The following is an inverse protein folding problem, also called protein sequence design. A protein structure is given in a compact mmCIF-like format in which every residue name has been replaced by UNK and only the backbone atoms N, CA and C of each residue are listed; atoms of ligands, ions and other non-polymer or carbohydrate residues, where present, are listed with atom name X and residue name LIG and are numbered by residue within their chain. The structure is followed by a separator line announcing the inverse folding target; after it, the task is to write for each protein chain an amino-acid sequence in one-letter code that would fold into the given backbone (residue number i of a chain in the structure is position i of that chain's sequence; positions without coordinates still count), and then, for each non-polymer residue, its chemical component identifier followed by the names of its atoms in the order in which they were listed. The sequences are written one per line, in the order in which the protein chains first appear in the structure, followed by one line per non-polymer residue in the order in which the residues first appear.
data_IF_052411151044
#
_entry.id   IF_052411151044
#
_cell.length_a   1.000
_cell.length_b   1.000
_cell.length_c   1.000
_cell.angle_alpha   90.00
_cell.angle_beta   90.00
_cell.angle_gamma   90.00
#
_symmetry.space_group_name_H-M   'P 1'
#
loop_
_entity.id
_entity.type
_entity.pdbx_description
1 polymer ?
#
# COMPACT_ATOMS: atom_id res chain seq x y z
N UNK A 1 1.45 14.42 1.57
CA UNK A 1 1.00 13.26 1.74
C UNK A 1 0.21 13.13 3.36
N UNK A 2 -1.16 12.93 3.18
CA UNK A 2 -1.96 12.68 4.21
C UNK A 2 -0.81 11.42 5.75
N UNK A 3 -0.96 11.74 7.17
CA UNK A 3 -0.56 11.10 7.82
C UNK A 3 -1.92 10.45 8.07
N UNK A 4 -1.76 9.47 8.97
CA UNK A 4 -3.33 8.56 9.66
C UNK A 4 -2.84 9.22 11.04
N UNK A 5 -4.79 9.44 11.57
CA UNK A 5 -4.82 9.83 12.96
C UNK A 5 -3.45 8.89 13.98
N UNK A 6 -3.67 8.42 14.10
CA UNK A 6 -2.57 7.33 15.32
C UNK A 6 -1.22 7.37 14.67
N UNK A 7 -1.33 7.70 13.59
CA UNK A 7 0.59 7.91 13.38
C UNK A 7 0.65 9.21 13.70
N UNK A 8 -0.43 10.57 13.53
CA UNK A 8 -0.30 11.98 13.85
C UNK A 8 0.11 12.04 15.48
N UNK A 9 -0.91 11.12 16.27
CA UNK A 9 -1.10 11.79 17.54
C UNK A 9 0.52 10.75 18.37
N UNK A 10 0.56 9.30 17.97
CA UNK A 10 1.85 8.87 18.19
C UNK A 10 3.34 9.84 18.06
N UNK A 11 3.38 10.96 16.95
CA UNK A 11 4.40 11.53 16.25
C UNK A 11 4.28 12.94 17.51
N UNK A 12 3.03 12.94 17.41
CA UNK A 12 2.71 14.05 18.61
C UNK A 12 3.26 14.15 20.17
N UNK A 13 3.05 12.97 20.41
CA UNK A 13 3.59 12.32 21.88
C UNK A 13 5.26 12.49 21.93
N UNK A 14 5.68 12.18 21.10
CA UNK A 14 7.14 12.36 21.22
C UNK A 14 7.87 13.58 21.55
N UNK A 15 8.75 13.78 22.26
CA UNK A 15 9.39 14.76 22.76
C UNK A 15 10.13 15.03 21.61
N UNK A 16 10.73 16.32 20.57
CA UNK A 16 11.51 16.73 19.44
C UNK A 16 11.98 17.89 19.76
N UNK A 17 13.07 17.69 19.04
CA UNK A 17 13.96 18.96 18.75
C UNK A 17 12.94 19.58 16.84
N UNK A 18 12.65 20.51 16.70
CA UNK A 18 12.21 20.86 15.25
C UNK A 18 13.90 20.84 14.44
N UNK A 19 14.54 20.84 14.97
CA UNK A 19 15.95 21.35 14.46
C UNK A 19 16.34 19.97 13.43
N UNK A 20 16.25 18.49 13.82
CA UNK A 20 16.55 17.46 14.09
C UNK A 20 15.55 16.37 13.42
N UNK A 21 16.01 15.26 12.78
CA UNK A 21 15.03 14.63 11.70
C UNK A 21 13.65 14.09 12.69
N UNK A 22 13.02 13.56 12.10
CA UNK A 22 11.60 13.21 13.21
C UNK A 22 12.30 11.94 13.78
N UNK A 23 12.92 11.10 13.31
CA UNK A 23 13.57 9.82 13.90
C UNK A 23 15.42 9.96 13.81
N UNK A 24 15.43 10.59 14.77
CA UNK A 24 17.36 10.73 14.65
C UNK A 24 17.80 9.36 15.24
N UNK A 25 18.97 9.17 14.37
CA UNK A 25 20.14 8.15 15.11
C UNK A 25 20.84 8.36 16.43
N UNK A 26 21.45 7.59 17.46
CA UNK A 26 21.53 7.71 18.54
C UNK A 26 22.71 9.09 18.31
N UNK A 27 23.17 9.36 17.45
CA UNK A 27 24.18 10.93 17.13
C UNK A 27 23.52 11.77 16.78
N UNK A 28 21.93 12.00 16.68
CA UNK A 28 21.10 13.24 16.21
C UNK A 28 20.59 13.71 14.97
N UNK A 29 21.53 12.58 14.22
CA UNK A 29 22.08 13.00 12.31
C UNK A 29 20.65 12.01 12.03
N UNK A 30 20.42 12.01 10.08
CA UNK A 30 19.67 11.11 9.95
C UNK A 30 20.26 9.27 10.21
N UNK A 31 19.08 8.58 9.79
CA UNK A 31 19.30 7.30 9.79
C UNK A 31 19.78 6.93 8.72
N UNK A 32 20.90 5.78 8.92
CA UNK A 32 21.25 5.26 7.63
C UNK A 32 20.17 3.88 7.54
N UNK A 33 19.89 4.17 5.54
CA UNK A 33 18.91 2.41 5.21
C UNK A 33 19.68 1.49 6.06
N UNK A 34 20.96 1.19 5.48
CA UNK A 34 21.03 -0.39 5.96
C UNK A 34 21.09 -0.81 7.51
N UNK A 35 21.31 0.16 8.61
CA UNK A 35 21.43 0.26 10.20
C UNK A 35 19.98 0.12 10.38
N UNK A 36 18.88 0.76 9.49
CA UNK A 36 17.61 0.70 9.97
C UNK A 36 16.80 -0.45 9.44
N UNK A 37 17.30 -0.93 8.09
CA UNK A 37 16.89 -2.55 8.08
C UNK A 37 17.32 -3.60 9.05
N UNK A 38 18.43 -3.39 9.21
CA UNK A 38 19.01 -4.53 10.75
C UNK A 38 18.52 -4.23 12.02
N UNK A 39 18.47 -3.54 11.88
CA UNK A 39 17.08 -2.80 13.27
C UNK A 39 15.95 -3.61 13.13
N UNK A 40 15.38 -2.97 11.83
CA UNK A 40 14.09 -3.78 11.67
C UNK A 40 14.14 -5.50 11.74
N UNK A 41 15.01 -5.65 10.67
CA UNK A 41 14.70 -7.27 11.02
C UNK A 41 15.03 -7.54 12.33
N UNK A 42 16.21 -7.35 12.99
CA UNK A 42 16.49 -7.74 14.33
C UNK A 42 14.79 -7.37 15.08
N UNK A 43 14.86 -6.36 15.54
CA UNK A 43 13.67 -6.06 16.54
C UNK A 43 12.26 -6.20 16.13
N UNK A 44 12.02 -6.27 15.12
CA UNK A 44 10.62 -6.46 14.84
C UNK A 44 10.63 -8.03 13.47
N UNK A 45 11.26 -8.26 12.58
CA UNK A 45 11.07 -9.53 12.10
C UNK A 45 11.25 -10.92 13.07
N UNK A 46 12.51 -11.03 13.31
CA UNK A 46 12.84 -11.97 14.45
C UNK A 46 11.36 -12.60 15.40
N UNK A 47 11.45 -11.14 16.15
CA UNK A 47 10.34 -11.93 17.16
C UNK A 47 8.95 -11.87 16.50
N UNK A 48 8.15 -11.27 15.67
CA UNK A 48 7.05 -11.84 14.77
C UNK A 48 7.50 -12.90 14.64
N UNK A 49 8.91 -13.54 13.44
CA UNK A 49 8.84 -14.80 12.86
C UNK A 49 8.55 -15.84 13.91
N UNK A 50 9.01 -15.76 15.43
CA UNK A 50 9.06 -16.83 16.81
C UNK A 50 7.74 -16.72 17.06
N UNK A 51 6.71 -15.88 17.18
CA UNK A 51 5.73 -15.39 17.79
C UNK A 51 4.79 -16.24 16.81
N UNK A 52 4.92 -16.18 15.08
CA UNK A 52 3.75 -16.33 14.21
C UNK A 52 4.46 -17.43 13.17
N UNK A 53 4.81 -18.29 13.71
CA UNK A 53 5.81 -19.35 12.82
C UNK A 53 4.58 -19.67 11.25
N UNK A 54 5.60 -19.88 10.19
CA UNK A 54 5.16 -19.42 8.66
C UNK A 54 5.11 -21.13 8.80
N UNK A 55 4.21 -21.39 7.96
CA UNK A 55 3.84 -22.77 7.35
C UNK A 55 4.35 -23.31 6.20
N UNK A 56 4.67 -24.18 5.94
CA UNK A 56 6.00 -24.81 5.26
C UNK A 56 5.40 -24.80 3.65
N UNK A 57 6.23 -24.17 2.32
CA UNK A 57 5.74 -23.66 1.49
C UNK A 57 4.78 -21.96 1.38
N UNK A 58 4.41 -21.44 2.63
CA UNK A 58 4.02 -20.08 2.72
C UNK A 58 5.28 -18.93 2.91
N UNK A 59 4.90 -17.81 2.91
CA UNK A 59 5.63 -16.34 3.23
C UNK A 59 4.88 -15.98 4.22
N UNK A 60 5.71 -15.78 5.42
CA UNK A 60 5.51 -15.40 6.39
C UNK A 60 5.96 -13.90 6.76
N UNK A 61 6.54 -14.09 8.18
CA UNK A 61 6.95 -12.33 8.83
C UNK A 61 8.75 -12.88 8.32
N UNK A 62 9.12 -14.25 8.63
CA UNK A 62 10.61 -14.20 7.94
C UNK A 62 11.30 -13.41 6.46
N UNK A 63 10.34 -13.62 5.73
CA UNK A 63 10.14 -13.01 4.24
C UNK A 63 10.12 -11.68 4.41
N UNK A 64 9.60 -11.26 5.57
CA UNK A 64 9.19 -9.71 5.49
C UNK A 64 10.50 -9.08 5.30
N UNK A 65 10.15 -7.87 4.59
CA UNK A 65 11.08 -6.81 4.72
C UNK A 65 10.56 -5.21 4.80
N UNK A 66 10.82 -3.96 4.92
CA UNK A 66 10.44 -2.35 4.72
C UNK A 66 9.32 -2.51 3.52
N UNK A 67 9.74 -3.07 2.19
CA UNK A 67 9.03 -2.86 1.15
C UNK A 67 7.68 -3.47 0.99
N UNK A 68 7.51 -4.91 2.13
CA UNK A 68 6.29 -6.03 2.41
C UNK A 68 5.51 -4.48 2.89
N UNK A 69 5.69 -3.96 3.96
CA UNK A 69 4.19 -3.23 4.46
C UNK A 69 4.01 -1.98 2.86
N UNK A 70 4.86 -1.61 2.64
CA UNK A 70 4.72 -0.90 1.27
C UNK A 70 3.61 -1.60 0.41
N UNK A 71 4.03 -2.89 0.08
CA UNK A 71 2.80 -3.52 -0.72
C UNK A 71 1.99 -4.55 0.55
N UNK A 72 2.15 -4.61 1.97
CA UNK A 72 0.58 -4.64 2.05
C UNK A 72 -0.46 -3.25 2.06
N UNK A 73 0.30 -2.29 2.41
CA UNK A 73 -0.68 -0.90 2.26
C UNK A 73 -1.33 -0.36 0.87
N UNK A 74 -0.57 -1.08 0.13
CA UNK A 74 -1.22 -1.06 -1.15
C UNK A 74 -2.50 -2.01 -1.65
N UNK A 75 -2.08 -3.14 -1.66
CA UNK A 75 -2.91 -4.13 -1.79
C UNK A 75 -4.06 -3.96 -0.58
N UNK A 76 -3.91 -3.58 0.68
CA UNK A 76 -5.15 -3.51 1.68
C UNK A 76 -6.04 -2.32 0.87
N UNK A 77 -5.38 -1.07 0.55
CA UNK A 77 -6.10 0.33 0.07
C UNK A 77 -7.08 0.03 -0.86
N UNK A 78 -6.24 -0.96 -2.33
CA UNK A 78 -6.88 -1.00 -3.71
C UNK A 78 -7.95 -2.30 -3.23
N UNK A 79 -8.07 -2.92 -2.39
CA UNK A 79 -9.11 -3.97 -1.38
C UNK A 79 -10.26 -2.91 -0.81
N UNK A 80 -9.96 -1.96 -0.61
CA UNK A 80 -11.14 -0.42 0.25
C UNK A 80 -11.48 -0.17 -1.19
N UNK A 81 -11.45 -0.21 -2.29
CA UNK A 81 -11.31 0.81 -3.40
C UNK A 81 -10.84 1.77 -3.16
N UNK A 82 -9.44 2.21 -3.00
CA UNK A 82 -9.24 3.52 -3.19
C UNK A 82 -8.50 3.39 -4.67
N UNK A 83 -8.63 4.54 -5.59
CA UNK A 83 -8.21 4.36 -6.81
C UNK A 83 -6.64 4.38 -7.02
N UNK A 84 -6.19 4.19 -8.16
CA UNK A 84 -5.11 3.43 -8.20
C UNK A 84 -4.24 5.08 -8.50
N UNK A 85 -4.45 5.95 -9.47
CA UNK A 85 -4.19 7.44 -9.32
C UNK A 85 -3.97 8.17 -7.63
N UNK A 86 -5.05 8.07 -6.62
CA UNK A 86 -4.74 8.04 -5.52
C UNK A 86 -3.75 7.89 -4.78
N UNK A 87 -3.72 6.22 -4.92
CA UNK A 87 -2.27 5.55 -4.18
C UNK A 87 -0.99 5.65 -4.71
N UNK A 88 -0.90 5.95 -6.03
CA UNK A 88 0.58 6.38 -6.51
C UNK A 88 0.91 7.51 -6.12
N UNK A 89 0.02 8.63 -6.45
CA UNK A 89 0.17 10.28 -5.16
C UNK A 89 0.48 10.13 -3.85
N UNK A 90 -0.41 9.12 -3.74
CA UNK A 90 0.67 8.90 -1.87
C UNK A 90 1.81 7.95 -1.75
N UNK A 91 1.88 6.99 -2.44
CA UNK A 91 3.68 6.70 -2.32
C UNK A 91 4.87 6.92 -3.17
N UNK A 92 4.16 8.20 -3.87
CA UNK A 92 5.53 9.18 -4.43
C UNK A 92 6.32 8.13 -5.62
N UNK A 93 5.03 7.45 -6.25
CA UNK A 93 5.91 6.46 -7.31
C UNK A 93 5.62 7.04 -8.75
N UNK A 94 6.60 7.30 -9.22
CA UNK A 94 6.94 7.63 -10.79
C UNK A 94 6.30 6.56 -11.50
N UNK A 95 6.73 4.93 -11.03
CA UNK A 95 6.74 4.20 -11.82
C UNK A 95 5.51 2.81 -11.13
N UNK A 96 4.81 2.80 -11.88
CA UNK A 96 2.83 2.02 -12.06
C UNK A 96 3.45 0.64 -11.81
N UNK A 97 3.95 0.06 -12.29
CA UNK A 97 4.03 -1.53 -11.90
C UNK A 97 4.14 -2.21 -10.59
N UNK A 98 4.05 -1.36 -9.35
CA UNK A 98 4.12 -2.23 -8.36
C UNK A 98 2.37 -2.21 -8.05
N UNK A 99 1.62 -0.77 -8.97
CA UNK A 99 0.15 -0.71 -8.95
C UNK A 99 -0.22 -2.05 -9.84
N UNK A 100 0.44 -1.77 -11.02
CA UNK A 100 -0.43 -2.51 -12.17
C UNK A 100 -0.65 -4.19 -11.69
N UNK A 101 0.27 -5.06 -11.35
CA UNK A 101 0.05 -6.43 -10.45
C UNK A 101 -1.11 -6.66 -9.44
N UNK A 102 -1.39 -5.37 -8.71
CA UNK A 102 -2.64 -5.82 -8.16
C UNK A 102 -4.18 -5.69 -8.87
N UNK A 103 -3.57 -4.64 -10.22
CA UNK A 103 -5.17 -4.58 -10.78
C UNK A 103 -5.39 -5.77 -11.69
N UNK A 104 -4.13 -6.29 -12.33
CA UNK A 104 -3.99 -7.54 -13.38
C UNK A 104 -4.89 -8.94 -12.68
N UNK A 105 -4.86 -8.97 -11.07
CA UNK A 105 -5.68 -9.94 -10.43
C UNK A 105 -6.75 -9.63 -10.19
N UNK A 106 -7.70 -8.12 -10.34
CA UNK A 106 -9.32 -7.96 -11.05
C UNK A 106 -9.55 -8.14 -12.54
N UNK A 107 -8.92 -8.59 -12.95
CA UNK A 107 -9.79 -8.79 -14.49
C UNK A 107 -10.59 -9.23 -14.23
N UNK A 108 -10.98 -10.16 -13.86
CA UNK A 108 -13.02 -10.68 -13.25
C UNK A 108 -13.74 -9.43 -13.52
N UNK A 109 -13.18 -8.46 -12.25
CA UNK A 109 -14.58 -7.04 -12.04
C UNK A 109 -14.15 -6.04 -13.57
N UNK A 110 -12.70 -5.96 -13.91
CA UNK A 110 -12.95 -5.27 -14.92
C UNK A 110 -13.68 -5.60 -16.08
N UNK A 111 -13.34 -6.71 -16.21
CA UNK A 111 -14.49 -7.84 -17.44
C UNK A 111 -16.12 -7.09 -17.02
N UNK A 112 -16.37 -7.19 -15.60
CA UNK A 112 -17.96 -7.00 -15.13
C UNK A 112 -18.46 -5.11 -15.20
N UNK A 113 -17.54 -4.86 -15.17
CA UNK A 113 -17.32 -3.20 -15.40
C UNK A 113 -17.71 -2.87 -16.42
N UNK A 114 -16.88 -3.04 -17.57
CA UNK A 114 -17.02 -3.40 -19.27
C UNK A 114 -18.57 -4.09 -19.37
N UNK A 115 -18.54 -4.97 -19.11
CA UNK A 115 -20.04 -5.59 -19.23
C UNK A 115 -21.29 -4.48 -18.71
N UNK A 116 -21.32 -3.88 -18.04
CA UNK A 116 -22.04 -2.16 -17.43
C UNK A 116 -21.70 -1.27 -18.27
N UNK A 117 -20.97 -1.20 -19.06
CA UNK A 117 -20.87 -0.10 -19.45
C UNK A 117 -21.99 0.21 -20.87
N UNK A 118 -22.72 0.79 -21.25
CA UNK A 118 -23.90 0.75 -22.37
C UNK A 118 -23.82 1.81 -23.04
N UNK A 119 -23.10 1.15 -24.48
CA UNK A 119 -22.25 1.63 -25.17
C UNK A 119 -22.97 2.28 -26.30
N UNK A 120 -23.87 1.96 -26.15
CA UNK A 120 -24.97 2.22 -28.04
C UNK A 120 -26.34 2.70 -27.49
N UNK A 121 -27.34 4.27 -27.97
CA UNK A 121 -27.82 4.46 -27.50
C UNK A 121 -29.35 3.42 -27.49
N UNK A 122 -30.07 2.74 -26.79
CA UNK A 122 -30.85 1.62 -27.52
C UNK A 122 -31.92 2.61 -28.42
N UNK A 123 -31.49 1.96 -29.42
CA UNK A 123 -32.43 2.50 -30.67
C UNK A 123 -33.99 1.90 -30.47
N UNK A 124 -34.65 2.98 -29.99
CA UNK A 124 -36.00 2.77 -30.07
C UNK A 124 -36.74 2.08 -31.35
N UNK A 125 -37.42 1.38 -31.51
CA UNK A 125 -37.78 0.86 -32.47
C UNK A 125 -38.78 1.83 -33.34
N UNK A 126 -38.16 1.93 -34.85
CA UNK A 126 -39.39 2.85 -35.36
C UNK A 126 -40.33 1.96 -35.65
N UNK A 127 -41.55 2.98 -34.98
CA UNK A 127 -42.74 2.82 -34.77
C UNK A 127 -43.78 2.99 -36.40
N UNK A 128 -43.35 2.01 -36.93
CA UNK A 128 -44.15 2.07 -38.63
C UNK A 128 -45.69 3.08 -38.27
N UNK A 129 -46.00 4.10 -38.55
CA UNK A 129 -47.49 4.82 -39.30
C UNK A 129 -47.07 4.47 -40.69
N UNK A 130 -48.43 3.34 -41.16
CA UNK A 130 -49.00 3.17 -41.90
C UNK A 130 -50.44 3.59 -42.18
#
# INVERSE_FOLDING_TARGET
MPVHEDLRLLLLSMSRDPSRPVFPSALGKRLNCGRLRDQFVRLVIRPLSARFPTPEGERGFANGRLHSFRHFFCSRMVNQGVHLLTLQKWLGHRNSQMVAHYFDLKDAEATAVMASIEMLPKTEPAGGNG
#
